data_IF_003203448571
#
_entry.id   IF_003203448571
#
_cell.length_a   1.000
_cell.length_b   1.000
_cell.length_c   1.000
_cell.angle_alpha   90.00
_cell.angle_beta   90.00
_cell.angle_gamma   90.00
#
_symmetry.space_group_name_H-M   'P 1'
#
loop_
_entity.id
_entity.type
_entity.pdbx_description
1 polymer ?
#
# COMPACT_ATOMS: atom_id res chain seq x y z
N UNK A 1 0.68 -6.70 10.65
CA UNK A 1 0.55 -6.36 9.79
C UNK A 1 -1.38 -6.35 8.88
N UNK A 2 -0.76 -6.49 7.86
CA UNK A 2 -2.54 -6.47 7.05
C UNK A 2 -2.49 -6.00 5.51
N UNK A 3 -3.69 -7.34 4.69
CA UNK A 3 -3.53 -7.51 2.99
C UNK A 3 -4.82 -6.42 3.33
N UNK A 4 -4.71 -5.86 1.93
CA UNK A 4 -5.95 -5.10 1.17
C UNK A 4 -6.67 -4.27 2.63
N UNK A 5 -7.96 -4.26 3.38
CA UNK A 5 -8.53 -3.13 4.26
C UNK A 5 -7.47 -3.03 5.69
N UNK A 6 -6.86 -4.67 5.36
CA UNK A 6 -6.03 -4.59 6.68
C UNK A 6 -4.89 -3.92 6.41
N UNK A 7 -4.06 -4.08 5.40
CA UNK A 7 -3.02 -3.23 4.76
C UNK A 7 -3.61 -1.40 4.91
N UNK A 8 -4.80 -1.38 4.70
CA UNK A 8 -5.19 0.06 4.80
C UNK A 8 -5.06 0.22 6.52
N UNK A 9 -5.96 -0.57 6.97
CA UNK A 9 -6.17 -0.12 8.80
C UNK A 9 -4.52 -0.23 9.13
N UNK A 10 -3.65 -0.87 8.70
CA UNK A 10 -2.13 -0.52 8.94
C UNK A 10 -1.15 0.56 9.06
N UNK A 11 -1.98 1.18 8.19
CA UNK A 11 -1.81 2.79 7.19
C UNK A 11 -2.23 3.58 8.33
N UNK A 12 -3.85 3.64 8.47
CA UNK A 12 -4.39 4.42 9.35
C UNK A 12 -3.73 4.33 10.75
N UNK A 13 -3.46 2.99 11.54
CA UNK A 13 -2.76 2.69 12.44
C UNK A 13 -1.72 3.62 12.78
N UNK A 14 -0.68 3.39 11.47
CA UNK A 14 0.83 4.49 11.54
C UNK A 14 0.40 5.95 12.14
N UNK A 15 -0.35 6.58 10.14
CA UNK A 15 -0.42 7.39 10.40
C UNK A 15 -1.33 8.81 11.15
N UNK A 16 -2.57 7.53 11.97
CA UNK A 16 -3.25 8.58 12.35
C UNK A 16 -2.87 9.61 13.78
N UNK A 17 -1.52 9.17 13.71
CA UNK A 17 -0.42 9.65 14.77
C UNK A 17 -1.01 8.77 16.60
N UNK A 18 -1.99 8.36 16.24
CA UNK A 18 -2.37 7.82 17.45
C UNK A 18 -2.21 5.92 17.74
N UNK A 19 -1.21 5.61 16.98
CA UNK A 19 -0.76 4.39 16.69
C UNK A 19 0.83 4.37 16.94
N UNK A 20 0.92 5.72 16.73
CA UNK A 20 2.96 6.33 17.04
C UNK A 20 2.99 5.37 18.37
N UNK A 21 4.10 4.10 18.51
CA UNK A 21 4.87 3.61 19.33
C UNK A 21 3.83 2.34 19.61
N UNK A 22 2.39 2.07 19.50
CA UNK A 22 2.07 1.22 19.44
C UNK A 22 2.71 -0.34 18.73
N UNK A 23 3.17 -0.13 17.85
CA UNK A 23 4.13 -1.20 17.20
C UNK A 23 5.58 -0.92 16.54
N UNK A 24 6.72 -1.77 16.61
CA UNK A 24 7.83 -1.41 15.88
C UNK A 24 7.68 -1.43 14.38
N UNK A 25 7.18 -2.33 13.93
CA UNK A 25 6.73 -3.17 12.44
C UNK A 25 5.65 -3.13 11.83
N UNK A 26 4.88 -2.41 10.81
CA UNK A 26 3.80 -1.69 10.26
C UNK A 26 4.59 -2.54 9.04
N UNK A 27 3.59 -3.95 8.65
CA UNK A 27 3.23 -4.31 7.34
C UNK A 27 2.15 -4.37 6.59
N UNK A 28 2.17 -3.23 5.18
CA UNK A 28 1.15 -3.15 4.70
C UNK A 28 1.22 -3.98 3.20
N UNK A 29 0.45 -5.38 2.77
CA UNK A 29 0.11 -5.74 1.47
C UNK A 29 -1.14 -5.10 1.01
N UNK A 30 -0.67 -5.05 -0.11
CA UNK A 30 -1.82 -4.55 -1.39
C UNK A 30 -2.98 -3.58 -0.54
N UNK A 31 -2.62 -2.62 0.21
CA UNK A 31 -3.03 -1.81 1.42
C UNK A 31 -4.34 -0.95 0.54
N UNK A 32 -6.18 -1.41 0.34
CA UNK A 32 -6.86 -0.36 -0.34
C UNK A 32 -6.65 1.25 0.17
N UNK A 33 -5.86 2.10 -0.58
CA UNK A 33 -5.24 3.23 -0.67
C UNK A 33 -6.77 3.94 -0.76
N UNK A 34 -6.89 3.64 -2.16
CA UNK A 34 -8.43 4.02 -2.85
C UNK A 34 -9.18 4.70 -2.21
N UNK A 35 -9.63 3.94 -0.89
CA UNK A 35 -10.96 3.54 -0.27
C UNK A 35 -10.97 5.08 0.34
N UNK A 36 -12.02 5.58 0.44
CA UNK A 36 -12.63 6.72 1.23
C UNK A 36 -11.83 8.02 0.45
N UNK A 37 -12.10 7.75 -0.82
CA UNK A 37 -11.30 9.11 -1.83
C UNK A 37 -9.91 8.65 -1.24
N UNK A 38 -9.21 8.46 -0.66
CA UNK A 38 -7.59 8.09 -0.72
C UNK A 38 -7.40 9.05 0.60
N UNK A 39 -8.52 9.20 1.58
CA UNK A 39 -7.92 10.01 2.78
C UNK A 39 -6.82 9.09 3.78
N UNK A 40 -6.67 7.86 3.45
CA UNK A 40 -4.96 7.84 4.24
C UNK A 40 -3.85 8.29 3.55
N UNK A 41 -3.91 9.15 2.55
CA UNK A 41 -3.18 10.05 1.62
C UNK A 41 -2.88 10.98 2.28
N UNK A 42 -4.25 11.74 3.10
CA UNK A 42 -4.28 13.11 3.70
C UNK A 42 -3.64 12.77 5.33
N UNK A 43 -3.72 11.57 5.66
CA UNK A 43 -2.76 11.13 7.12
C UNK A 43 -1.47 11.01 6.94
N UNK A 44 -0.68 10.66 5.90
CA UNK A 44 0.28 10.13 5.32
C UNK A 44 0.63 12.00 5.10
N UNK A 45 0.07 12.51 4.45
CA UNK A 45 0.63 13.99 4.08
C UNK A 45 1.03 14.72 5.58
N UNK A 46 -0.26 14.71 6.70
CA UNK A 46 -0.13 15.43 7.95
C UNK A 46 1.40 14.55 8.70
N UNK A 47 1.21 13.23 8.74
CA UNK A 47 2.31 12.84 9.12
C UNK A 47 3.66 12.74 8.55
N UNK A 48 3.60 13.25 7.34
CA UNK A 48 4.73 13.77 6.77
C UNK A 48 5.35 14.92 6.72
N UNK A 49 3.87 16.17 7.74
CA UNK A 49 4.42 17.22 7.66
C UNK A 49 5.02 17.34 9.42
N UNK A 50 4.61 16.81 9.98
CA UNK A 50 4.77 16.66 11.40
C UNK A 50 6.88 16.86 11.57
N UNK A 51 7.09 17.67 12.60
CA UNK A 51 8.35 17.78 12.76
C UNK A 51 8.13 16.77 14.04
N UNK A 52 7.87 15.28 14.21
CA UNK A 52 8.57 14.39 14.70
C UNK A 52 9.76 14.01 14.68
N UNK A 53 10.49 14.13 16.17
CA UNK A 53 11.66 13.90 16.49
C UNK A 53 11.51 12.26 16.22
N UNK A 54 12.19 11.84 15.43
CA UNK A 54 11.85 10.20 15.23
C UNK A 54 12.37 9.91 16.85
N UNK A 55 11.92 8.93 17.27
CA UNK A 55 12.44 8.10 18.63
C UNK A 55 13.03 6.58 17.70
N UNK A 56 12.85 6.45 16.71
CA UNK A 56 13.88 5.34 15.80
C UNK A 56 13.31 4.31 16.12
N UNK A 57 12.12 4.06 16.07
CA UNK A 57 11.71 2.76 16.52
C UNK A 57 10.85 2.06 15.48
N UNK A 58 9.98 2.68 14.72
CA UNK A 58 8.95 2.88 13.55
C UNK A 58 9.70 1.67 12.21
N UNK A 59 8.68 1.06 11.59
CA UNK A 59 9.10 0.38 10.17
C UNK A 59 8.11 0.60 9.75
N UNK A 60 8.42 0.69 8.16
CA UNK A 60 7.61 0.60 7.45
C UNK A 60 7.75 -0.83 6.12
N UNK A 61 6.62 -1.45 5.80
CA UNK A 61 7.09 -1.95 4.89
C UNK A 61 5.77 -2.04 3.87
N UNK A 62 5.93 -1.76 2.62
CA UNK A 62 4.72 -1.37 1.74
C UNK A 62 4.98 -2.82 0.39
N UNK A 63 4.13 -3.36 0.28
CA UNK A 63 3.93 -4.44 -0.97
C UNK A 63 2.71 -4.26 -1.82
N UNK A 64 2.82 -4.30 -2.91
CA UNK A 64 1.50 -4.29 -4.08
C UNK A 64 1.89 -5.93 -4.73
N UNK A 65 0.88 -6.19 -5.84
CA UNK A 65 1.11 -6.90 -6.91
C UNK A 65 0.60 -6.27 -8.18
N UNK A 66 1.68 -5.91 -8.60
CA UNK A 66 1.18 -5.52 -10.05
C UNK A 66 0.22 -6.20 -10.86
N UNK A 67 -1.21 -6.58 -10.42
CA UNK A 67 -1.91 -7.84 -10.51
C UNK A 67 -3.56 -6.56 -11.53
N UNK A 68 -2.79 -5.28 -11.20
CA UNK A 68 -3.95 -4.38 -11.35
C UNK A 68 -3.79 -3.08 -12.33
N UNK A 69 -2.70 -3.14 -13.40
CA UNK A 69 -2.53 -2.21 -14.40
C UNK A 69 -2.58 -2.33 -15.56
N UNK A 70 -1.36 -3.43 -16.22
CA UNK A 70 -1.01 -3.94 -17.35
C UNK A 70 -1.32 -5.62 -17.62
N UNK A 71 -2.23 -5.64 -16.77
CA UNK A 71 -2.60 -7.22 -17.51
C UNK A 71 -3.44 -7.45 -19.32
N UNK A 72 -2.61 -7.85 -20.09
CA UNK A 72 -3.55 -8.15 -21.35
C UNK A 72 -4.76 -8.91 -21.13
N UNK A 73 -5.63 -8.70 -22.20
CA UNK A 73 -7.25 -9.22 -22.27
C UNK A 73 -6.50 -11.09 -22.07
N UNK A 74 -7.34 -11.68 -21.17
CA UNK A 74 -6.95 -13.15 -21.50
C UNK A 74 -7.61 -13.82 -22.28
N UNK A 75 -6.94 -15.48 -22.95
CA UNK A 75 -7.19 -15.71 -24.17
C UNK A 75 -8.92 -16.56 -23.88
N UNK A 76 -9.93 -16.23 -22.63
CA UNK A 76 -11.12 -16.88 -22.51
C UNK A 76 -11.64 -15.47 -21.97
N UNK A 77 -11.55 -14.17 -21.72
CA UNK A 77 -11.75 -13.47 -21.14
C UNK A 77 -12.59 -12.81 -21.83
N UNK A 78 -13.99 -12.01 -21.63
CA UNK A 78 -14.89 -11.59 -22.68
C UNK A 78 -14.59 -10.00 -22.68
N UNK A 79 -14.55 -9.25 -23.25
CA UNK A 79 -14.57 -7.79 -23.81
C UNK A 79 -14.81 -6.82 -22.56
N UNK A 80 -16.28 -7.27 -22.01
CA UNK A 80 -16.98 -6.77 -21.19
C UNK A 80 -15.82 -6.77 -19.65
N UNK A 81 -15.28 -8.01 -19.64
CA UNK A 81 -14.93 -8.28 -18.18
C UNK A 81 -13.89 -7.74 -18.28
N UNK A 82 -12.82 -7.97 -19.49
CA UNK A 82 -11.56 -6.87 -19.46
C UNK A 82 -12.07 -5.38 -19.15
N UNK A 83 -12.97 -5.04 -20.04
CA UNK A 83 -12.82 -3.29 -19.48
C UNK A 83 -13.31 -3.17 -17.79
N UNK A 84 -14.15 -3.82 -17.64
CA UNK A 84 -14.68 -3.81 -15.87
C UNK A 84 -13.27 -3.71 -15.44
N UNK A 85 -12.89 -4.98 -15.80
CA UNK A 85 -11.34 -5.10 -14.88
C UNK A 85 -10.39 -3.85 -14.76
N UNK A 86 -10.03 -3.61 -16.30
CA UNK A 86 -9.09 -2.21 -16.51
C UNK A 86 -10.33 -0.83 -15.63
N UNK A 87 -11.19 -0.90 -15.87
CA UNK A 87 -11.85 0.27 -15.22
C UNK A 87 -11.35 0.12 -13.46
N UNK A 88 -12.11 -0.97 -13.10
CA UNK A 88 -11.50 -1.07 -11.47
C UNK A 88 -10.00 -1.06 -11.42
N UNK A 89 -8.81 -1.21 -12.12
CA UNK A 89 -7.61 -0.77 -11.88
C UNK A 89 -6.97 0.72 -12.03
N UNK A 90 -7.97 0.82 -12.98
CA UNK A 90 -7.89 2.75 -12.93
C UNK A 90 -8.29 3.32 -12.05
N UNK A 91 -9.36 2.75 -11.48
CA UNK A 91 -10.02 3.79 -10.26
C UNK A 91 -9.21 3.33 -9.37
N UNK A 92 -8.55 1.94 -8.91
CA UNK A 92 -8.09 1.55 -7.42
C UNK A 92 -6.65 2.26 -8.22
N UNK A 93 -5.68 2.36 -8.84
CA UNK A 93 -4.24 3.11 -9.27
C UNK A 93 -3.46 2.89 -7.88
N UNK A 94 -3.30 0.78 -7.62
CA UNK A 94 -2.67 0.88 -6.72
C UNK A 94 -1.61 0.88 -6.09
N UNK A 95 -0.60 0.79 -7.14
CA UNK A 95 0.63 1.13 -7.75
C UNK A 95 1.35 2.92 -7.47
N UNK A 96 0.51 3.76 -8.05
CA UNK A 96 0.52 5.18 -8.38
C UNK A 96 0.19 5.61 -6.23
N UNK A 97 -0.74 5.11 -5.49
CA UNK A 97 -1.08 5.13 -4.63
C UNK A 97 -0.43 4.74 -3.31
N UNK A 98 0.58 3.63 -4.02
CA UNK A 98 1.31 3.52 -2.48
C UNK A 98 2.40 3.81 -2.73
N UNK A 99 3.05 3.90 -4.48
CA UNK A 99 4.25 5.03 -4.33
C UNK A 99 3.97 6.45 -3.98
N UNK A 100 2.78 7.45 -3.75
CA UNK A 100 2.76 8.23 -3.09
C UNK A 100 2.61 8.29 -1.55
N UNK A 101 2.00 7.00 -1.16
CA UNK A 101 2.14 6.55 0.64
C UNK A 101 3.54 6.81 0.33
N UNK A 102 4.80 6.03 0.22
CA UNK A 102 5.96 5.38 -0.01
C UNK A 102 6.66 6.86 0.19
N UNK A 103 6.74 7.68 -0.60
CA UNK A 103 7.03 9.05 -0.89
C UNK A 103 7.16 9.95 0.41
N UNK A 104 5.78 9.94 0.80
CA UNK A 104 5.08 10.58 2.17
C UNK A 104 6.23 10.27 2.89
N UNK A 105 5.79 9.06 3.43
CA UNK A 105 6.70 8.55 4.62
C UNK A 105 8.06 8.93 4.49
N UNK A 106 8.71 8.30 3.07
CA UNK A 106 10.17 9.10 3.57
C UNK A 106 10.58 10.15 3.44
N UNK A 107 9.42 11.41 3.07
CA UNK A 107 9.71 12.37 3.17
C UNK A 107 9.66 12.89 4.99
N UNK A 108 8.86 12.07 5.83
CA UNK A 108 8.63 12.18 7.04
C UNK A 108 9.84 11.89 7.36
N UNK A 109 11.01 11.31 7.36
CA UNK A 109 12.06 11.21 8.38
C UNK A 109 11.73 10.73 9.65
N UNK A 110 10.39 9.92 9.37
CA UNK A 110 10.11 9.58 10.94
C UNK A 110 10.30 8.04 11.02
N UNK A 111 10.40 7.56 10.13
CA UNK A 111 10.87 5.80 10.29
C UNK A 111 12.44 5.20 10.46
N UNK A 112 12.44 4.80 11.22
CA UNK A 112 13.72 3.83 11.14
C UNK A 112 14.13 2.95 9.87
N UNK A 113 13.22 2.32 9.40
CA UNK A 113 13.40 1.73 8.03
C UNK A 113 11.94 1.67 7.22
N UNK A 114 12.12 2.07 5.95
CA UNK A 114 11.21 2.18 4.85
C UNK A 114 11.86 1.21 3.83
N UNK A 115 10.51 0.04 3.38
CA UNK A 115 10.83 -0.60 2.51
C UNK A 115 9.54 -1.12 1.48
N UNK A 116 9.77 -0.86 0.35
CA UNK A 116 8.48 -1.38 -0.82
C UNK A 116 8.94 -2.24 -1.68
N UNK A 117 7.75 -3.44 -1.93
CA UNK A 117 7.99 -4.06 -2.72
C UNK A 117 7.25 -4.55 -3.89
N UNK A 118 7.01 -4.60 -5.28
CA UNK A 118 6.03 -4.30 -6.15
C UNK A 118 6.50 -5.73 -6.96
N UNK A 119 5.56 -6.82 -7.00
CA UNK A 119 5.60 -7.88 -7.47
C UNK A 119 4.93 -8.10 -8.92
N UNK A 120 5.62 -8.59 -9.58
CA UNK A 120 5.03 -8.70 -11.22
C UNK A 120 4.05 -9.78 -11.33
N UNK A 121 3.12 -9.31 -12.19
CA UNK A 121 2.46 -10.22 -12.54
C UNK A 121 2.49 -12.05 -12.78
N UNK A 122 3.72 -12.19 -13.31
CA UNK A 122 4.52 -14.03 -13.03
C UNK A 122 4.70 -14.34 -11.79
N UNK A 123 4.43 -13.38 -10.80
CA UNK A 123 4.52 -14.43 -9.25
C UNK A 123 3.27 -14.73 -8.72
N UNK A 124 1.88 -14.85 -9.45
CA UNK A 124 1.05 -14.52 -9.18
C UNK A 124 0.35 -15.93 -8.26
N UNK A 125 0.85 -16.96 -8.69
CA UNK A 125 0.46 -18.08 -7.14
C UNK A 125 1.52 -18.46 -6.36
N UNK A 126 2.45 -17.92 -6.16
CA UNK A 126 3.56 -17.84 -4.94
C UNK A 126 3.18 -16.63 -4.15
N UNK A 127 2.87 -15.49 -4.25
CA UNK A 127 2.90 -14.35 -3.66
C UNK A 127 1.81 -14.25 -2.73
N UNK A 128 0.56 -14.83 -2.65
CA UNK A 128 -0.32 -15.17 -1.45
C UNK A 128 0.48 -15.88 -0.58
N UNK A 129 1.02 -16.76 -0.45
CA UNK A 129 1.71 -17.65 0.25
C UNK A 129 2.72 -16.86 1.31
N UNK A 130 3.61 -16.58 0.14
CA UNK A 130 4.83 -15.23 0.79
C UNK A 130 4.65 -13.90 1.69
N UNK A 131 3.12 -13.62 1.40
CA UNK A 131 3.31 -12.92 2.87
C UNK A 131 3.25 -13.34 4.61
N UNK A 132 3.48 -14.68 4.29
CA UNK A 132 3.02 -15.34 5.52
C UNK A 132 4.45 -16.57 5.86
N UNK A 133 5.59 -16.32 5.62
CA UNK A 133 6.97 -16.81 5.73
C UNK A 133 7.80 -15.53 5.92
#
# INVERSE_FOLDING_TARGET
MGHSYGGLFTLYALFSGQGKGMFDTYIAASPSIWWDNGHVLCLAKSFASQRLTSDGRQNLFLSVVELEQHSMQLPQEKDEEYERRREFQNFTAMVERLEEVYDLAKKSGALCRLGKRIFAEKDHVSVAMCAVN
#
